data_IF_339105242158
#
_entry.id   IF_339105242158
#
_cell.length_a   1.000
_cell.length_b   1.000
_cell.length_c   1.000
_cell.angle_alpha   90.00
_cell.angle_beta   90.00
_cell.angle_gamma   90.00
#
_symmetry.space_group_name_H-M   'P 1'
#
loop_
_entity.id
_entity.type
_entity.pdbx_description
1 polymer ?
#
# COMPACT_ATOMS: atom_id res chain seq x y z
N UNK A 1 -10.69 -3.04 -11.38
CA UNK A 1 -10.62 -1.78 -11.85
C UNK A 1 -9.41 -2.07 -13.18
N UNK A 2 -9.95 -0.69 -14.42
CA UNK A 2 -9.52 -0.78 -15.59
C UNK A 2 -8.58 -0.19 -15.81
N UNK A 3 -7.78 0.98 -14.94
CA UNK A 3 -6.67 1.31 -14.86
C UNK A 3 -5.84 1.31 -15.17
N UNK A 4 -5.32 0.15 -15.06
CA UNK A 4 -3.47 -0.36 -15.18
C UNK A 4 -3.62 -1.55 -16.57
N UNK A 5 -4.99 -2.06 -17.23
CA UNK A 5 -5.05 -2.70 -18.36
C UNK A 5 -4.25 -2.19 -19.30
N UNK A 6 -4.31 -0.62 -19.41
CA UNK A 6 -3.29 -0.36 -20.72
C UNK A 6 -1.93 -0.33 -20.25
N UNK A 7 -1.35 -0.83 -19.54
CA UNK A 7 0.19 -0.50 -18.88
C UNK A 7 0.63 -2.07 -18.21
N UNK A 8 0.52 -2.77 -19.76
CA UNK A 8 0.69 -4.74 -18.63
C UNK A 8 1.87 -4.88 -18.23
N UNK A 9 3.06 -3.76 -19.10
CA UNK A 9 4.38 -4.23 -18.38
C UNK A 9 5.19 -2.60 -18.08
N UNK A 10 4.02 -2.17 -17.19
CA UNK A 10 4.67 -1.25 -15.56
C UNK A 10 5.58 -1.51 -14.89
N UNK A 11 6.83 -1.31 -14.59
CA UNK A 11 7.40 -1.45 -13.84
C UNK A 11 7.77 -0.97 -12.37
N UNK A 12 7.06 0.46 -12.59
CA UNK A 12 6.89 1.67 -11.57
C UNK A 12 5.59 2.43 -11.38
N UNK A 13 4.86 2.56 -10.68
CA UNK A 13 4.04 2.88 -10.31
C UNK A 13 3.53 3.93 -9.22
N UNK A 14 2.96 5.10 -9.42
CA UNK A 14 3.42 6.34 -8.67
C UNK A 14 2.04 6.38 -8.76
N UNK A 15 1.02 6.58 -7.39
CA UNK A 15 -0.34 6.47 -6.78
C UNK A 15 -0.56 7.62 -6.24
N UNK A 16 -1.09 8.90 -6.54
CA UNK A 16 -1.44 10.32 -5.75
C UNK A 16 -3.00 10.64 -6.50
N UNK A 17 -3.71 10.36 -4.88
CA UNK A 17 -5.12 10.43 -4.92
C UNK A 17 -5.74 11.48 -3.80
N UNK A 18 -7.32 11.44 -4.18
CA UNK A 18 -8.07 12.15 -3.26
C UNK A 18 -8.73 11.34 -2.52
N UNK A 19 -9.09 11.60 -1.21
CA UNK A 19 -9.67 11.01 -0.20
C UNK A 19 -10.86 9.89 -0.60
N UNK A 20 -11.62 10.18 -1.81
CA UNK A 20 -13.05 9.84 -2.12
C UNK A 20 -12.91 8.64 -3.47
N UNK A 21 -11.97 8.32 -3.89
CA UNK A 21 -11.71 7.82 -5.32
C UNK A 21 -10.91 6.58 -5.23
N UNK A 22 -10.85 5.82 -4.06
CA UNK A 22 -9.71 4.57 -4.53
C UNK A 22 -10.65 3.42 -3.74
N UNK A 23 -11.30 2.65 -4.48
CA UNK A 23 -12.20 1.28 -3.81
C UNK A 23 -11.33 -0.30 -4.01
N UNK A 24 -10.71 -0.25 -5.05
CA UNK A 24 -9.81 -1.57 -5.09
C UNK A 24 -8.72 -0.72 -6.61
N UNK A 25 -7.52 -1.28 -6.55
CA UNK A 25 -6.27 -1.28 -7.34
C UNK A 25 -5.67 -2.58 -7.54
N UNK A 26 -5.93 -3.25 -8.96
CA UNK A 26 -5.40 -4.60 -8.81
C UNK A 26 -3.67 -4.22 -10.37
N UNK A 27 -2.96 -4.28 -8.96
CA UNK A 27 -1.39 -3.92 -9.88
C UNK A 27 -1.20 -4.75 -10.71
N UNK A 28 -0.29 -4.63 -11.98
CA UNK A 28 -0.22 -5.57 -12.67
C UNK A 28 1.40 -6.55 -12.47
N UNK A 29 1.45 -7.51 -12.42
CA UNK A 29 2.31 -8.28 -11.86
C UNK A 29 3.77 -8.34 -12.31
N UNK A 30 4.17 -7.26 -13.48
CA UNK A 30 5.79 -6.56 -13.77
C UNK A 30 5.64 -5.51 -13.24
N UNK A 31 4.98 -4.91 -12.17
CA UNK A 31 5.24 -4.04 -11.20
C UNK A 31 5.99 -4.41 -9.77
N UNK A 32 7.74 -3.85 -9.94
CA UNK A 32 8.40 -4.10 -9.14
C UNK A 32 8.23 -2.75 -7.83
N UNK A 33 7.78 -1.42 -8.04
CA UNK A 33 7.82 -0.29 -6.95
C UNK A 33 6.34 0.07 -7.30
N UNK A 34 5.53 0.10 -6.08
CA UNK A 34 4.66 0.90 -6.21
C UNK A 34 4.71 1.53 -4.83
N UNK A 35 4.06 3.63 -5.43
CA UNK A 35 3.90 4.21 -4.67
C UNK A 35 2.64 4.55 -4.03
N UNK A 36 1.75 4.96 -2.94
CA UNK A 36 0.42 5.31 -2.58
C UNK A 36 0.95 6.19 -1.76
N UNK A 37 0.09 7.51 -2.68
CA UNK A 37 -0.33 8.75 -1.19
C UNK A 37 -1.47 9.43 -1.44
N UNK A 38 -1.87 9.95 -0.25
CA UNK A 38 -2.37 11.11 -0.01
C UNK A 38 -2.65 12.47 0.38
N UNK A 39 -3.05 13.14 -0.04
CA UNK A 39 -2.28 14.81 0.72
C UNK A 39 -3.03 14.89 1.74
N UNK A 40 -3.75 14.54 2.43
CA UNK A 40 -4.22 14.10 3.76
C UNK A 40 -4.59 12.67 4.34
N UNK A 41 -4.47 12.57 5.93
CA UNK A 41 -4.76 11.25 6.42
C UNK A 41 -6.49 10.77 5.98
N UNK A 42 -6.25 9.67 5.06
CA UNK A 42 -7.88 9.55 4.79
C UNK A 42 -7.74 7.62 5.06
N UNK A 43 -9.15 7.45 5.13
CA UNK A 43 -9.25 5.94 4.98
C UNK A 43 -9.27 5.47 3.93
N UNK A 44 -8.31 4.50 3.07
CA UNK A 44 -8.65 4.17 1.56
C UNK A 44 -8.87 2.85 1.82
N UNK A 45 -9.42 2.07 0.74
CA UNK A 45 -9.73 0.71 0.51
C UNK A 45 -8.64 -0.07 -0.60
N UNK A 46 -7.70 -0.19 0.14
CA UNK A 46 -6.46 -1.03 -0.99
C UNK A 46 -6.58 -2.30 -0.64
N UNK A 47 -6.50 -2.95 -1.81
CA UNK A 47 -6.27 -4.08 -2.11
C UNK A 47 -5.19 -3.93 -3.12
N UNK A 48 -4.10 -4.68 -2.52
CA UNK A 48 -2.91 -4.98 -3.44
C UNK A 48 -2.58 -6.56 -3.67
N UNK A 49 -2.35 -7.08 -5.05
CA UNK A 49 -1.78 -8.39 -4.65
C UNK A 49 -0.50 -8.09 -6.02
N UNK A 50 0.53 -8.48 -5.51
CA UNK A 50 1.69 -8.04 -6.37
C UNK A 50 3.06 -8.80 -6.37
N UNK A 51 3.27 -10.18 -6.58
CA UNK A 51 4.45 -11.13 -6.37
C UNK A 51 5.34 -10.80 -6.25
N UNK A 52 5.60 -10.23 -7.70
CA UNK A 52 7.01 -9.32 -7.78
C UNK A 52 7.48 -8.15 -7.52
N UNK A 53 6.40 -7.45 -6.48
CA UNK A 53 6.98 -6.46 -6.16
C UNK A 53 8.20 -6.10 -5.10
N UNK A 54 9.17 -5.56 -5.40
CA UNK A 54 10.31 -5.48 -4.63
C UNK A 54 10.59 -4.23 -3.25
N UNK A 55 9.45 -3.48 -3.95
CA UNK A 55 9.48 -1.77 -3.08
C UNK A 55 8.14 -1.32 -2.60
N UNK A 56 7.77 -0.70 -1.48
CA UNK A 56 6.28 -0.22 -0.94
C UNK A 56 6.93 0.61 -0.79
N UNK A 57 5.48 2.04 -0.81
CA UNK A 57 5.98 3.30 -0.29
C UNK A 57 4.26 3.75 -0.20
N UNK A 58 3.79 3.49 1.22
CA UNK A 58 2.82 4.43 1.50
C UNK A 58 2.66 5.48 2.74
N UNK A 59 2.18 6.37 2.01
CA UNK A 59 2.16 8.05 2.73
C UNK A 59 1.02 7.97 3.26
N UNK A 60 0.45 8.47 4.23
CA UNK A 60 -0.59 9.45 4.98
C UNK A 60 -2.04 8.23 4.36
N UNK A 61 -2.18 7.46 4.65
CA UNK A 61 -3.06 6.58 4.76
C UNK A 61 -3.62 5.67 5.81
N UNK A 62 -4.50 6.29 6.26
CA UNK A 62 -5.39 5.31 7.39
C UNK A 62 -5.94 4.11 6.86
N UNK A 63 -5.49 2.87 8.21
CA UNK A 63 -6.52 1.56 7.58
C UNK A 63 -8.20 1.88 7.83
N UNK A 64 -8.41 1.70 6.94
CA UNK A 64 -10.07 1.97 6.45
C UNK A 64 -10.77 0.54 7.04
N UNK A 65 -11.64 0.40 6.23
CA UNK A 65 -12.81 -0.73 6.50
C UNK A 65 -12.22 -2.04 5.68
N UNK A 66 -11.20 -1.53 4.80
CA UNK A 66 -11.20 -2.76 4.09
C UNK A 66 -9.43 -2.36 3.11
N UNK A 67 -8.36 -3.11 4.13
CA UNK A 67 -6.82 -2.73 3.85
C UNK A 67 -6.08 -4.37 3.76
N UNK A 68 -6.21 -4.86 2.42
CA UNK A 68 -5.82 -6.13 2.42
C UNK A 68 -4.71 -6.51 1.31
N UNK A 69 -3.97 -6.78 1.79
CA UNK A 69 -2.71 -6.78 0.50
C UNK A 69 -2.07 -8.03 0.65
N UNK A 70 -1.56 -8.67 -0.01
CA UNK A 70 -1.24 -10.28 -0.29
C UNK A 70 -0.26 -10.26 -1.26
N UNK A 71 0.68 -11.51 -1.05
CA UNK A 71 1.50 -11.68 -1.67
C UNK A 71 2.34 -10.81 -1.64
N UNK A 72 3.24 -10.35 -0.94
CA UNK A 72 3.95 -9.23 -0.68
C UNK A 72 5.67 -9.62 -0.35
N UNK A 73 5.97 -11.18 -0.53
CA UNK A 73 6.91 -11.97 -0.36
C UNK A 73 7.69 -11.37 -0.61
N UNK A 74 8.10 -10.61 -1.42
CA UNK A 74 9.55 -10.36 -2.05
C UNK A 74 9.57 -8.92 -2.28
N UNK A 75 8.99 -8.20 -1.32
CA UNK A 75 9.31 -7.04 -0.49
C UNK A 75 10.63 -6.86 0.15
N UNK A 76 11.46 -6.16 -0.26
CA UNK A 76 12.73 -6.08 0.35
C UNK A 76 12.64 -4.70 1.49
N UNK A 77 12.12 -3.79 0.94
CA UNK A 77 12.03 -2.23 1.05
C UNK A 77 10.80 -1.50 1.40
N UNK A 78 10.25 -1.49 2.65
CA UNK A 78 8.99 -0.60 2.45
C UNK A 78 9.29 0.53 3.00
N UNK A 79 8.43 1.94 3.23
CA UNK A 79 8.15 2.58 3.73
C UNK A 79 6.66 3.14 4.20
N UNK A 80 6.62 2.64 5.20
CA UNK A 80 4.72 2.83 5.76
C UNK A 80 4.51 3.96 6.37
N UNK A 81 3.79 4.71 6.24
CA UNK A 81 3.42 6.08 6.94
C UNK A 81 1.66 5.56 6.85
N UNK A 82 1.17 4.44 7.77
CA UNK A 82 -0.01 4.16 7.84
C UNK A 82 -0.46 3.93 9.01
N UNK A 83 -1.23 4.37 9.47
CA UNK A 83 -1.76 4.47 11.38
C UNK A 83 -2.93 3.54 11.30
N UNK A 84 -3.54 3.45 12.08
CA UNK A 84 -4.93 2.57 12.89
C UNK A 84 -5.43 3.59 13.37
N UNK A 85 -6.77 3.80 13.29
CA UNK A 85 -8.12 4.99 13.69
C UNK A 85 -8.73 4.16 14.87
N UNK A 86 -8.35 2.60 14.84
CA UNK A 86 -9.54 2.17 15.76
C UNK A 86 -8.76 0.51 16.06
N UNK A 87 -8.90 -0.45 17.17
CA UNK A 87 -8.37 -1.68 17.34
C UNK A 87 -8.54 -2.68 16.13
N UNK A 88 -9.50 -2.27 15.40
CA UNK A 88 -10.11 -3.28 13.65
C UNK A 88 -8.70 -2.85 13.02
N UNK A 89 -8.15 -1.82 13.23
CA UNK A 89 -6.93 -1.56 12.41
C UNK A 89 -5.52 -1.83 12.85
N UNK A 90 -5.29 -2.43 13.92
CA UNK A 90 -4.09 -3.39 14.52
C UNK A 90 -4.31 -4.55 13.72
N UNK A 91 -5.42 -5.01 13.79
CA UNK A 91 -5.32 -6.82 12.56
C UNK A 91 -4.83 -6.07 11.19
N UNK A 92 -5.72 -4.87 11.04
CA UNK A 92 -4.68 -4.99 9.57
C UNK A 92 -3.28 -4.76 9.05
N UNK A 93 -2.97 -3.63 9.98
CA UNK A 93 -1.39 -3.50 10.36
C UNK A 93 -0.66 -5.32 10.62
N UNK A 94 -0.91 -6.11 11.36
CA UNK A 94 -0.14 -7.06 11.74
C UNK A 94 -0.49 -8.07 10.04
N UNK A 95 -1.61 -7.91 9.42
CA UNK A 95 -1.75 -8.44 8.04
C UNK A 95 -0.69 -8.41 7.20
N UNK A 96 -0.72 -6.62 7.21
CA UNK A 96 0.15 -6.32 6.48
C UNK A 96 2.09 -6.29 6.57
N UNK A 97 2.19 -6.50 7.88
CA UNK A 97 3.32 -7.07 8.30
C UNK A 97 3.51 -9.06 7.91
N UNK A 98 2.94 -9.96 8.40
CA UNK A 98 2.72 -11.11 7.89
C UNK A 98 3.18 -11.10 6.21
N UNK A 99 2.00 -10.36 5.74
CA UNK A 99 2.86 -10.17 4.33
C UNK A 99 4.22 -9.76 3.78
N UNK A 100 4.06 -8.63 4.62
CA UNK A 100 5.77 -8.43 4.33
C UNK A 100 6.85 -9.43 4.77
N UNK A 101 6.54 -10.54 5.36
CA UNK A 101 7.22 -11.64 5.88
C UNK A 101 9.07 -11.74 5.26
N UNK A 102 9.31 -11.10 4.09
CA UNK A 102 10.65 -11.06 3.26
C UNK A 102 10.98 -9.94 3.66
N UNK A 103 10.94 -8.63 3.91
CA UNK A 103 11.39 -7.31 4.71
C UNK A 103 12.43 -7.57 5.16
N UNK A 104 13.70 -7.02 4.99
CA UNK A 104 15.11 -6.46 5.05
C UNK A 104 15.17 -4.97 5.71
N UNK A 105 14.39 -3.77 4.84
CA UNK A 105 14.06 -2.22 5.31
C UNK A 105 12.73 -2.01 5.50
N UNK A 106 12.34 -1.94 6.37
CA UNK A 106 10.77 -0.95 7.01
C UNK A 106 11.06 0.11 7.89
N UNK A 107 10.72 0.80 7.30
CA UNK A 107 10.56 2.06 7.95
C UNK A 107 9.32 2.63 8.12
N UNK A 108 8.65 2.64 9.82
CA UNK A 108 7.23 2.88 9.82
C UNK A 108 7.48 4.31 10.59
N UNK A 109 6.44 5.07 9.65
CA UNK A 109 6.74 6.52 10.32
C UNK A 109 5.53 7.14 10.69
N UNK A 110 5.31 8.25 11.35
CA UNK A 110 4.38 8.98 11.83
C UNK A 110 4.48 10.06 11.00
N UNK A 111 3.45 10.61 10.07
CA UNK A 111 3.56 11.64 9.75
C UNK A 111 3.23 13.13 10.97
N UNK A 112 3.70 13.34 11.64
CA UNK A 112 3.11 14.66 12.75
C UNK A 112 3.41 15.99 12.00
N UNK A 113 3.35 15.91 10.62
CA UNK A 113 3.37 17.60 9.95
C UNK A 113 2.00 17.84 10.69
N UNK A 114 2.40 18.67 12.08
CA UNK A 114 2.33 20.07 12.31
C UNK A 114 1.46 20.98 11.35
#
# INVERSE_FOLDING_TARGET
NALLYGCPIIEVLDLHFRPVCLDKVSVPPSLKKLRIGAKIDVGAYLEIDAPDLECLIVRKITFGKVFSMYNLHNVVAAYLDVFPRSFVSVFALHDLLNALSGIKHLMLSRSTTK
#
